data_IF_010943193483
#
_entry.id   IF_010943193483
#
_cell.length_a   1.000
_cell.length_b   1.000
_cell.length_c   1.000
_cell.angle_alpha   90.00
_cell.angle_beta   90.00
_cell.angle_gamma   90.00
#
_symmetry.space_group_name_H-M   'P 1'
#
loop_
_entity.id
_entity.type
_entity.pdbx_description
1 polymer ?
#
# COMPACT_ATOMS: atom_id res chain seq x y z
N UNK A 1 -1.74 28.09 -3.80
CA UNK A 1 -0.50 27.86 -4.58
C UNK A 1 0.53 27.15 -4.63
N UNK A 2 0.73 27.87 -3.41
CA UNK A 2 2.25 26.97 -3.17
C UNK A 2 2.68 25.71 -2.94
N UNK A 3 1.55 25.15 -2.31
CA UNK A 3 1.42 23.81 -2.18
C UNK A 3 0.99 23.24 -2.89
N UNK A 4 0.31 23.18 -4.13
CA UNK A 4 0.27 22.97 -5.02
C UNK A 4 1.34 22.76 -6.06
N UNK A 5 2.18 23.68 -6.16
CA UNK A 5 3.61 23.98 -7.10
C UNK A 5 4.03 23.00 -6.18
N UNK A 6 4.36 23.05 -4.83
CA UNK A 6 5.10 21.92 -4.62
C UNK A 6 5.00 20.66 -4.23
N UNK A 7 3.42 19.82 -4.92
CA UNK A 7 3.12 19.17 -5.06
C UNK A 7 3.60 18.37 -6.31
N UNK A 8 3.27 19.53 -7.08
CA UNK A 8 3.73 19.16 -8.97
C UNK A 8 5.10 19.04 -9.24
N UNK A 9 6.05 19.71 -8.49
CA UNK A 9 7.77 19.39 -8.28
C UNK A 9 8.01 18.25 -7.67
N UNK A 10 6.95 17.54 -6.71
CA UNK A 10 7.28 16.27 -5.97
C UNK A 10 7.08 14.89 -7.19
N UNK A 11 5.81 15.38 -7.71
CA UNK A 11 5.48 14.33 -8.46
C UNK A 11 6.08 15.22 -10.41
N UNK A 12 6.88 15.13 -10.26
CA UNK A 12 7.69 15.77 -11.91
C UNK A 12 8.87 14.78 -11.67
N UNK A 13 9.06 14.10 -13.16
CA UNK A 13 10.33 13.36 -13.23
C UNK A 13 10.81 13.41 -14.01
N UNK A 14 12.03 14.24 -14.40
CA UNK A 14 12.79 14.94 -15.53
C UNK A 14 11.30 15.63 -16.36
N UNK A 15 11.24 15.43 -17.73
CA UNK A 15 10.42 15.90 -18.32
C UNK A 15 8.48 15.77 -18.07
N UNK A 16 8.65 14.40 -17.43
CA UNK A 16 7.18 14.19 -17.16
C UNK A 16 6.93 14.65 -15.92
N UNK A 17 5.19 15.42 -15.89
CA UNK A 17 4.97 15.75 -14.86
C UNK A 17 3.27 15.27 -14.84
N UNK A 18 3.21 14.76 -13.46
CA UNK A 18 1.91 13.70 -13.50
C UNK A 18 0.56 14.77 -13.49
N UNK A 19 1.15 15.71 -12.80
CA UNK A 19 0.22 16.90 -12.14
C UNK A 19 0.02 18.13 -12.40
N UNK A 20 -0.67 19.04 -12.97
CA UNK A 20 -0.33 20.49 -13.01
C UNK A 20 -1.01 21.07 -11.65
N UNK A 21 0.13 22.14 -11.42
CA UNK A 21 -0.57 22.46 -9.65
C UNK A 21 -1.39 23.81 -10.10
N UNK A 22 -1.58 24.31 -11.21
CA UNK A 22 -2.81 25.30 -12.04
C UNK A 22 -3.97 24.70 -11.85
N UNK A 23 -4.52 23.37 -12.57
CA UNK A 23 -5.53 22.58 -12.99
C UNK A 23 -5.57 22.08 -11.19
N UNK A 24 -4.69 21.49 -10.65
CA UNK A 24 -5.20 20.72 -8.84
C UNK A 24 -5.83 22.11 -8.73
N UNK A 25 -5.41 23.14 -8.68
CA UNK A 25 -5.98 24.37 -7.58
C UNK A 25 -7.14 24.98 -8.31
N UNK A 26 -8.16 24.84 -10.07
CA UNK A 26 -9.08 24.92 -10.17
C UNK A 26 -9.81 23.87 -10.00
N UNK A 27 -9.22 22.84 -9.94
CA UNK A 27 -10.32 21.79 -9.98
C UNK A 27 -10.46 21.30 -8.44
N UNK A 28 -9.57 21.90 -7.51
CA UNK A 28 -9.85 21.66 -5.64
C UNK A 28 -11.31 22.71 -5.48
N UNK A 29 -11.01 24.31 -6.64
CA UNK A 29 -12.23 24.87 -6.07
C UNK A 29 -13.61 24.67 -6.93
N UNK A 30 -13.44 23.93 -8.05
CA UNK A 30 -14.71 23.48 -8.03
C UNK A 30 -14.97 22.17 -7.56
N UNK A 31 -14.61 21.61 -6.85
CA UNK A 31 -14.97 20.43 -6.26
C UNK A 31 -15.47 20.89 -4.61
N UNK A 32 -14.66 22.04 -4.08
CA UNK A 32 -14.85 22.64 -2.88
C UNK A 32 -16.68 22.94 -2.82
N UNK A 33 -16.94 23.78 -4.18
CA UNK A 33 -17.90 24.40 -4.75
C UNK A 33 -19.11 23.40 -4.89
N UNK A 34 -18.89 22.32 -4.98
CA UNK A 34 -19.73 20.86 -4.91
C UNK A 34 -20.04 20.45 -3.79
N UNK A 35 -18.75 20.53 -2.93
CA UNK A 35 -19.43 20.08 -1.53
C UNK A 35 -19.78 21.09 -0.74
N UNK A 36 -20.99 20.66 -0.65
CA UNK A 36 -21.88 21.47 0.68
C UNK A 36 -20.98 21.53 1.72
N UNK A 37 -20.69 20.26 2.45
CA UNK A 37 -20.16 19.97 3.57
C UNK A 37 -19.19 18.89 3.68
N UNK A 38 -18.12 19.20 4.75
CA UNK A 38 -17.04 18.36 4.96
C UNK A 38 -17.12 17.38 4.28
N UNK A 39 -16.55 16.09 3.42
CA UNK A 39 -16.68 14.75 3.46
C UNK A 39 -15.56 14.19 3.47
N UNK A 40 -14.93 12.79 3.95
CA UNK A 40 -14.04 12.14 4.12
C UNK A 40 -13.18 12.30 2.01
N UNK A 41 -11.88 12.09 2.32
CA UNK A 41 -11.17 11.83 0.99
C UNK A 41 -11.26 10.89 0.49
N UNK A 42 -12.06 9.61 0.81
CA UNK A 42 -12.27 8.56 -0.13
C UNK A 42 -13.88 8.71 -0.77
N UNK A 43 -14.96 9.46 -0.21
CA UNK A 43 -16.35 9.97 -0.97
C UNK A 43 -15.99 11.08 -1.95
N UNK A 44 -14.77 11.92 -1.53
CA UNK A 44 -14.56 13.09 -2.36
C UNK A 44 -13.67 12.18 -3.44
N UNK A 45 -13.01 11.04 -3.49
CA UNK A 45 -12.42 10.40 -5.04
C UNK A 45 -13.49 9.58 -5.41
N UNK A 46 -14.76 9.37 -4.22
CA UNK A 46 -15.68 8.68 -5.12
C UNK A 46 -16.60 9.29 -5.90
N UNK A 47 -16.97 10.47 -5.59
CA UNK A 47 -17.82 11.74 -6.37
C UNK A 47 -17.20 12.04 -7.56
N UNK A 48 -15.37 12.18 -7.63
CA UNK A 48 -14.74 12.57 -8.55
C UNK A 48 -14.54 11.46 -9.55
N UNK A 49 -14.65 10.14 -9.50
CA UNK A 49 -14.50 9.01 -10.04
C UNK A 49 -16.15 8.64 -10.79
N UNK A 50 -17.06 9.49 -10.19
CA UNK A 50 -18.24 8.98 -10.17
C UNK A 50 -18.86 9.92 -11.59
N UNK A 51 -17.93 11.37 -11.63
CA UNK A 51 -18.95 12.69 -12.37
C UNK A 51 -17.27 12.75 -13.78
N UNK A 52 -16.66 11.69 -13.42
CA UNK A 52 -15.23 11.93 -14.31
C UNK A 52 -14.95 13.00 -14.58
N UNK A 53 -14.60 13.96 -13.31
CA UNK A 53 -14.34 15.41 -13.32
C UNK A 53 -13.18 15.25 -12.35
N UNK A 54 -12.25 16.62 -12.91
CA UNK A 54 -10.98 17.10 -11.69
C UNK A 54 -10.20 15.66 -12.17
N UNK A 55 -9.59 15.11 -13.12
CA UNK A 55 -8.34 14.81 -13.34
C UNK A 55 -6.77 14.15 -12.09
N UNK A 56 -6.54 15.54 -12.09
CA UNK A 56 -5.48 15.92 -11.38
C UNK A 56 -5.90 16.07 -10.15
N UNK A 57 -6.44 16.05 -9.61
CA UNK A 57 -7.37 15.89 -8.02
C UNK A 57 -7.90 14.61 -7.79
N UNK A 58 -8.19 13.83 -8.85
CA UNK A 58 -8.28 12.46 -8.47
C UNK A 58 -6.80 11.64 -8.49
N UNK A 59 -5.76 12.17 -9.18
CA UNK A 59 -4.35 11.83 -9.39
C UNK A 59 -4.00 11.73 -7.73
N UNK A 60 -3.65 13.15 -7.11
CA UNK A 60 -3.05 13.32 -6.07
C UNK A 60 -4.62 12.67 -4.87
N UNK A 61 -5.24 12.48 -5.18
CA UNK A 61 -6.31 11.92 -3.59
C UNK A 61 -6.00 10.47 -3.56
N UNK A 62 -5.52 9.94 -5.04
CA UNK A 62 -5.41 8.56 -5.08
C UNK A 62 -3.68 8.09 -4.36
N UNK A 63 -3.06 9.08 -4.80
CA UNK A 63 -1.29 8.86 -3.75
C UNK A 63 -1.66 9.10 -2.82
N UNK A 64 -2.12 10.36 -2.68
CA UNK A 64 -2.52 10.66 -0.91
C UNK A 64 -2.92 9.80 0.22
N UNK A 65 -4.42 9.17 -0.62
CA UNK A 65 -4.89 7.90 0.29
C UNK A 65 -4.13 6.25 -0.07
N UNK A 66 -3.44 6.28 -0.94
CA UNK A 66 -2.42 4.94 -1.21
C UNK A 66 -1.36 5.26 -0.38
N UNK A 67 -0.47 6.41 -0.01
CA UNK A 67 0.66 6.60 0.78
C UNK A 67 0.54 6.36 2.24
N UNK A 68 1.27 6.14 2.94
CA UNK A 68 0.95 5.26 4.12
C UNK A 68 0.58 6.33 4.81
N UNK A 69 -0.17 6.95 4.88
CA UNK A 69 -0.32 8.25 6.10
C UNK A 69 -1.20 7.25 7.05
N UNK A 70 -1.83 6.48 7.23
CA UNK A 70 -1.89 5.00 7.88
C UNK A 70 -0.91 4.62 8.78
N UNK A 71 0.06 5.58 9.67
CA UNK A 71 0.88 4.55 10.14
C UNK A 71 0.54 3.30 10.76
N UNK A 72 -0.18 2.83 11.22
CA UNK A 72 -0.67 2.03 11.74
C UNK A 72 -0.93 1.05 10.36
N UNK A 73 -0.90 0.84 9.25
CA UNK A 73 -0.60 -0.42 8.47
C UNK A 73 1.15 -0.71 8.69
N UNK A 74 2.07 0.65 9.04
CA UNK A 74 3.50 0.28 8.61
C UNK A 74 3.80 -0.54 10.25
N UNK A 75 2.93 0.27 11.40
CA UNK A 75 3.40 -0.29 12.30
C UNK A 75 2.50 -1.25 13.13
N UNK A 76 1.53 -1.87 12.48
CA UNK A 76 1.25 -3.33 12.10
C UNK A 76 1.97 -4.29 11.97
N UNK A 77 2.67 -4.16 10.71
CA UNK A 77 3.86 -5.06 9.96
C UNK A 77 4.84 -4.85 11.10
N UNK A 78 5.47 -4.12 11.33
CA UNK A 78 6.71 -3.86 12.13
C UNK A 78 6.72 -4.37 13.58
N UNK A 79 5.34 -4.40 14.07
CA UNK A 79 4.58 -4.99 14.83
C UNK A 79 4.87 -6.69 15.62
N UNK A 80 4.15 -6.91 14.44
CA UNK A 80 4.23 -8.61 13.93
C UNK A 80 5.61 -8.99 13.69
N UNK A 81 6.51 -8.08 12.87
CA UNK A 81 7.76 -8.57 12.62
C UNK A 81 8.63 -8.12 13.83
N UNK A 82 8.53 -7.41 15.28
CA UNK A 82 9.03 -7.78 16.42
C UNK A 82 8.41 -8.68 17.57
N UNK A 83 6.87 -9.17 17.52
CA UNK A 83 6.43 -10.14 17.99
C UNK A 83 7.28 -11.53 17.34
N UNK A 84 7.57 -11.68 15.65
CA UNK A 84 8.05 -12.92 15.49
C UNK A 84 9.57 -12.62 15.83
N UNK A 85 10.33 -11.71 15.92
CA UNK A 85 11.39 -11.00 16.66
C UNK A 85 11.38 -12.22 17.94
N UNK A 86 10.47 -11.38 18.85
CA UNK A 86 10.65 -11.89 20.21
C UNK A 86 10.08 -13.69 20.43
N UNK A 87 9.23 -13.67 19.61
CA UNK A 87 8.66 -14.85 20.11
C UNK A 87 9.70 -16.17 19.65
N UNK A 88 10.85 -15.97 18.69
CA UNK A 88 12.04 -16.58 18.07
C UNK A 88 13.45 -16.54 18.96
N UNK A 89 13.38 -15.28 19.70
CA UNK A 89 14.67 -15.35 20.86
C UNK A 89 15.94 -15.27 20.18
N UNK A 90 16.03 -15.41 18.76
CA UNK A 90 17.43 -16.00 17.83
C UNK A 90 17.55 -15.37 16.43
N UNK A 91 19.23 -15.91 16.26
CA UNK A 91 19.64 -15.74 15.05
C UNK A 91 19.16 -16.39 13.70
N UNK A 92 17.75 -15.72 13.43
CA UNK A 92 16.97 -16.28 11.78
C UNK A 92 17.80 -15.67 10.78
N UNK A 93 17.93 -16.21 10.23
CA UNK A 93 18.39 -15.73 8.49
C UNK A 93 17.45 -14.53 7.83
N UNK A 94 17.73 -13.79 7.26
CA UNK A 94 16.97 -12.97 6.61
C UNK A 94 15.80 -13.48 6.39
N UNK A 95 16.08 -14.18 5.05
CA UNK A 95 15.34 -15.07 3.94
C UNK A 95 13.64 -15.96 5.09
N UNK A 96 14.09 -16.61 6.43
CA UNK A 96 13.12 -16.89 7.27
C UNK A 96 12.24 -16.20 7.91
N UNK A 97 13.24 -15.07 8.07
CA UNK A 97 12.59 -13.96 9.31
C UNK A 97 10.93 -12.99 8.01
N UNK A 98 11.69 -13.07 6.48
CA UNK A 98 11.21 -12.56 5.43
C UNK A 98 9.81 -13.16 4.83
N UNK A 99 10.22 -14.20 5.24
CA UNK A 99 9.31 -15.61 4.91
C UNK A 99 7.73 -15.45 5.91
N UNK A 100 8.41 -15.56 7.37
CA UNK A 100 7.63 -15.39 8.12
C UNK A 100 6.47 -14.21 8.42
N UNK A 101 7.27 -13.25 8.20
CA UNK A 101 6.74 -11.58 8.22
C UNK A 101 5.68 -11.69 7.01
N UNK A 102 6.19 -12.38 5.93
CA UNK A 102 5.10 -12.55 4.79
C UNK A 102 3.92 -13.17 5.29
N UNK A 103 3.80 -14.33 5.90
CA UNK A 103 3.03 -15.02 6.11
C UNK A 103 1.99 -14.64 7.81
N UNK A 104 2.73 -13.67 8.23
CA UNK A 104 1.88 -12.94 9.61
C UNK A 104 1.09 -11.40 8.96
N UNK A 105 1.83 -11.07 7.91
CA UNK A 105 0.87 -9.77 7.21
C UNK A 105 -0.36 -9.81 6.65
N UNK A 106 -0.24 -11.23 5.84
CA UNK A 106 -0.63 -12.01 5.01
C UNK A 106 -1.73 -13.13 5.80
N UNK A 107 -1.80 -12.98 6.87
CA UNK A 107 -2.67 -13.97 7.75
C UNK A 107 -3.65 -14.77 7.08
N UNK A 108 -4.77 -13.70 6.80
CA UNK A 108 -6.35 -13.99 5.91
C UNK A 108 -5.79 -15.24 4.78
N UNK A 109 -5.10 -14.84 4.03
CA UNK A 109 -4.64 -15.55 2.78
C UNK A 109 -3.84 -16.66 3.88
N UNK A 110 -2.98 -16.79 4.51
CA UNK A 110 -2.30 -18.05 4.96
C UNK A 110 -3.20 -19.13 5.05
N UNK A 111 -4.09 -18.74 6.15
CA UNK A 111 -5.21 -19.64 7.01
C UNK A 111 -6.10 -19.98 5.76
N UNK A 112 -5.84 -19.73 4.54
CA UNK A 112 -6.56 -20.36 3.73
C UNK A 112 -5.56 -21.49 2.70
N UNK A 113 -4.35 -21.75 3.29
CA UNK A 113 -3.54 -22.64 2.84
C UNK A 113 -3.47 -23.86 3.42
N UNK A 114 -3.95 -25.30 2.40
CA UNK A 114 -3.98 -26.52 3.10
C UNK A 114 -2.14 -26.93 3.67
N UNK A 115 -2.33 -27.13 4.89
CA UNK A 115 -0.85 -27.50 5.11
C UNK A 115 -0.55 -28.61 5.17
N UNK A 116 -1.54 -29.83 4.78
CA UNK A 116 -0.94 -31.09 4.04
C UNK A 116 -0.52 -31.05 2.96
N UNK A 117 -1.43 -30.16 2.16
CA UNK A 117 -0.89 -30.42 0.77
C UNK A 117 0.73 -29.48 0.53
N UNK A 118 0.87 -28.60 1.67
CA UNK A 118 2.40 -27.88 1.67
C UNK A 118 3.35 -28.96 2.12
N UNK A 119 2.66 -30.07 3.32
CA UNK A 119 4.17 -30.68 3.96
C UNK A 119 4.15 -31.98 3.13
N UNK A 120 3.31 -32.29 2.10
CA UNK A 120 3.12 -33.69 1.24
C UNK A 120 4.59 -32.83 0.08
N UNK A 121 4.34 -31.43 -0.61
CA UNK A 121 5.15 -31.00 -1.78
C UNK A 121 6.31 -30.80 -0.97
N UNK A 122 6.49 -30.22 0.15
CA UNK A 122 7.83 -30.43 0.67
C UNK A 122 8.69 -31.45 0.88
N UNK A 123 7.93 -32.51 1.04
CA UNK A 123 8.47 -34.15 1.55
C UNK A 123 8.52 -34.71 -0.25
N UNK A 124 7.83 -34.63 -1.05
CA UNK A 124 8.34 -34.65 -2.85
C UNK A 124 9.52 -34.27 -2.92
N UNK A 125 10.09 -32.80 -3.04
CA UNK A 125 11.09 -31.92 -2.83
C UNK A 125 12.89 -32.32 -2.74
N UNK A 126 12.22 -33.21 -1.15
CA UNK A 126 13.28 -33.38 -0.41
C UNK A 126 13.67 -34.94 -0.74
N UNK A 127 12.67 -35.67 -0.66
CA UNK A 127 13.03 -37.10 -1.63
C UNK A 127 13.84 -37.26 -2.70
N UNK A 128 13.66 -36.16 -3.46
CA UNK A 128 14.97 -36.16 -4.88
C UNK A 128 16.17 -36.03 -4.41
N UNK A 129 17.41 -35.70 -2.91
CA UNK A 129 18.26 -35.94 -2.77
C UNK A 129 19.03 -36.91 -2.59
N UNK A 130 18.40 -37.81 -2.57
CA UNK A 130 18.77 -39.08 -2.47
C UNK A 130 19.90 -39.85 -3.87
N UNK A 131 20.78 -39.52 -4.82
CA UNK A 131 21.43 -40.42 -5.54
C UNK A 131 22.48 -40.65 -4.12
N UNK A 132 22.18 -42.54 -4.51
CA UNK A 132 23.18 -43.42 -4.35
C UNK A 132 24.36 -43.31 -5.23
#
# INVERSE_FOLDING_TARGET
MKHCKDLEINLTNGESVDISALDVADEIIAVASLLGEKKSPNEVLKLILTLNFAPNLCIALRILLTLPINVASGETSFSKLKLIKNFLRSTTSQERLNGLATLAIEHELADQIDLKSVIKKFAELKVRKKQF
#
